data_IF_960228042864
#
_entry.id   IF_960228042864
#
_cell.length_a   1.000
_cell.length_b   1.000
_cell.length_c   1.000
_cell.angle_alpha   90.00
_cell.angle_beta   90.00
_cell.angle_gamma   90.00
#
_symmetry.space_group_name_H-M   'P 1'
#
loop_
_entity.id
_entity.type
_entity.pdbx_description
1 polymer ?
#
# COMPACT_ATOMS: atom_id res chain seq x y z
N UNK A 1 2.37 -6.80 -9.64
CA UNK A 1 3.14 -6.45 -9.11
C UNK A 1 3.72 -7.12 -8.06
N UNK A 2 5.10 -8.49 -8.68
CA UNK A 2 5.89 -9.50 -7.69
C UNK A 2 6.75 -9.65 -8.50
N UNK A 3 7.16 -8.70 -8.51
CA UNK A 3 9.26 -9.10 -8.90
C UNK A 3 9.82 -9.38 -7.77
N UNK A 4 10.15 -10.63 -7.63
CA UNK A 4 11.20 -11.12 -6.25
C UNK A 4 12.38 -10.79 -6.31
N UNK A 5 13.02 -9.88 -6.52
CA UNK A 5 14.34 -9.64 -6.87
C UNK A 5 14.31 -8.34 -6.03
N UNK A 6 13.76 -7.82 -5.47
CA UNK A 6 13.53 -6.54 -5.18
C UNK A 6 13.35 -6.74 -2.89
N UNK A 7 14.13 -7.49 -2.73
CA UNK A 7 13.94 -7.96 -1.16
C UNK A 7 15.11 -7.72 -0.22
N UNK A 8 15.42 -6.73 -0.52
CA UNK A 8 16.55 -5.99 0.44
C UNK A 8 16.39 -5.11 0.73
N UNK A 9 16.98 -4.50 1.89
CA UNK A 9 16.34 -3.23 3.04
C UNK A 9 16.63 -2.19 2.72
N UNK A 10 17.44 -1.97 1.50
CA UNK A 10 17.78 -0.56 0.41
C UNK A 10 16.68 -0.57 -0.55
N UNK A 11 15.65 -1.79 -0.99
CA UNK A 11 14.64 -1.70 -2.17
C UNK A 11 13.53 -0.79 -1.30
N UNK A 12 12.88 -0.28 -2.94
CA UNK A 12 11.28 0.01 -2.22
C UNK A 12 10.15 -0.60 -1.59
N UNK A 13 10.61 -1.68 -1.13
CA UNK A 13 9.87 -2.51 -0.08
C UNK A 13 8.83 -1.82 1.20
N UNK A 14 7.62 -1.43 0.28
CA UNK A 14 7.06 -0.87 2.00
C UNK A 14 6.06 -2.29 2.15
N UNK A 15 5.78 -2.51 3.29
CA UNK A 15 5.08 -3.82 3.65
C UNK A 15 4.09 -3.12 5.21
N UNK A 16 3.11 -2.93 5.52
CA UNK A 16 2.38 -2.64 6.66
C UNK A 16 2.24 -3.09 8.02
N UNK A 17 1.51 -2.35 8.94
CA UNK A 17 1.77 -2.98 10.27
C UNK A 17 0.30 -3.00 10.90
N UNK A 18 -0.36 -4.41 11.64
CA UNK A 18 -1.66 -4.59 11.76
C UNK A 18 -1.57 -5.15 13.40
N UNK A 19 -2.18 -4.09 13.64
CA UNK A 19 -2.82 -4.68 15.62
C UNK A 19 -4.10 -5.45 15.49
N UNK A 20 -4.30 -6.26 15.93
CA UNK A 20 -5.15 -7.25 16.05
C UNK A 20 -5.04 -7.71 17.82
N UNK A 21 -6.06 -7.96 18.49
CA UNK A 21 -6.80 -8.18 19.34
C UNK A 21 -7.74 -9.29 20.15
N UNK A 22 -7.43 -9.96 21.37
CA UNK A 22 -8.61 -10.60 21.80
C UNK A 22 -8.41 -12.28 21.54
N UNK A 23 -9.56 -13.11 21.78
CA UNK A 23 -10.27 -14.93 21.30
C UNK A 23 -11.60 -14.49 21.28
N UNK A 24 -12.44 -14.95 20.06
CA UNK A 24 -11.32 -14.70 18.84
C UNK A 24 -10.49 -13.44 18.50
N UNK A 25 -9.72 -13.49 17.24
CA UNK A 25 -9.00 -11.97 17.08
C UNK A 25 -9.60 -11.14 16.21
N UNK A 26 -9.74 -10.07 17.09
CA UNK A 26 -10.33 -8.79 16.32
C UNK A 26 -9.22 -7.70 15.50
N UNK A 27 -9.75 -7.30 14.53
CA UNK A 27 -8.81 -6.11 14.07
C UNK A 27 -9.07 -4.62 14.62
N UNK A 28 -7.98 -4.09 14.77
CA UNK A 28 -7.81 -3.16 15.20
C UNK A 28 -7.75 -2.22 14.88
N UNK A 29 -6.97 -1.96 13.97
CA UNK A 29 -6.37 -1.18 12.80
C UNK A 29 -5.11 -1.68 12.18
N UNK A 30 -5.12 -1.05 10.88
CA UNK A 30 -3.86 -1.18 10.26
C UNK A 30 -2.93 0.01 9.46
N UNK A 31 -2.09 0.15 9.73
CA UNK A 31 -0.73 1.11 9.03
C UNK A 31 -0.37 -0.11 7.80
N UNK A 32 -0.91 0.77 6.46
CA UNK A 32 -0.70 0.72 5.04
C UNK A 32 0.17 1.60 4.51
N UNK A 33 1.48 0.81 3.94
CA UNK A 33 2.32 1.46 3.30
C UNK A 33 2.77 1.22 2.07
N UNK A 34 3.00 2.74 0.94
CA UNK A 34 3.21 2.63 -0.14
C UNK A 34 4.45 3.43 -0.80
N UNK A 35 4.64 2.98 -1.48
CA UNK A 35 6.10 3.86 -2.38
C UNK A 35 5.72 4.76 -2.91
N UNK A 36 4.36 5.11 -4.35
CA UNK A 36 3.69 6.47 -4.08
C UNK A 36 2.69 6.56 -3.55
N UNK A 37 1.83 7.79 -3.83
CA UNK A 37 0.66 8.11 -3.21
C UNK A 37 -0.23 8.16 -4.04
N UNK A 38 0.10 8.86 -5.36
CA UNK A 38 -0.66 8.46 -6.66
C UNK A 38 0.29 8.84 -7.93
N UNK A 39 1.20 7.76 -8.15
CA UNK A 39 1.28 8.16 -9.91
C UNK A 39 1.07 7.38 -10.66
N UNK A 40 0.92 8.18 -11.71
CA UNK A 40 0.55 7.79 -13.55
C UNK A 40 1.95 8.04 -13.72
N UNK A 41 2.49 7.07 -13.74
CA UNK A 41 3.98 7.36 -14.81
C UNK A 41 3.85 7.18 -16.03
N UNK A 42 3.74 8.19 -17.13
CA UNK A 42 3.08 8.25 -17.98
C UNK A 42 4.56 7.50 -18.84
N UNK A 43 4.73 6.19 -19.15
CA UNK A 43 5.84 5.75 -19.84
C UNK A 43 5.72 4.12 -19.28
N UNK A 44 4.88 3.62 -18.64
CA UNK A 44 5.22 2.35 -18.26
C UNK A 44 3.40 2.39 -17.00
N UNK A 45 2.39 1.50 -17.26
CA UNK A 45 1.33 1.08 -16.62
C UNK A 45 1.94 0.45 -15.39
N UNK A 46 3.11 1.06 -14.86
CA UNK A 46 2.96 0.40 -13.20
C UNK A 46 2.94 1.16 -12.12
N UNK A 47 1.28 1.29 -12.09
CA UNK A 47 0.73 1.59 -10.74
C UNK A 47 0.53 0.41 -9.62
N UNK A 48 1.77 -0.68 -9.76
CA UNK A 48 2.36 -1.52 -9.09
C UNK A 48 3.10 -0.69 -7.96
N UNK A 49 3.53 0.76 -7.62
CA UNK A 49 3.92 1.24 -6.52
C UNK A 49 3.51 2.14 -6.14
N UNK A 50 2.25 2.35 -6.24
CA UNK A 50 1.05 3.14 -5.88
C UNK A 50 0.48 2.45 -4.28
N UNK A 51 0.25 3.35 -3.25
CA UNK A 51 0.10 2.82 -1.40
C UNK A 51 -1.39 1.74 -2.33
N UNK A 52 -1.79 0.40 -1.69
CA UNK A 52 -3.25 -0.11 -1.89
C UNK A 52 -4.67 1.08 -1.84
N UNK A 53 -4.75 1.28 -0.83
CA UNK A 53 -5.26 2.39 -0.15
C UNK A 53 -5.63 3.21 -1.25
N UNK A 54 -4.76 4.12 -2.18
CA UNK A 54 -4.87 5.55 -3.18
C UNK A 54 -5.83 4.94 -4.28
N UNK A 55 -6.60 6.06 -4.37
CA UNK A 55 -7.55 5.97 -5.15
C UNK A 55 -7.02 5.56 -6.48
N UNK A 56 -7.65 4.83 -7.36
CA UNK A 56 -6.99 4.44 -8.78
C UNK A 56 -6.33 3.42 -8.74
N UNK A 57 -5.57 3.06 -7.73
CA UNK A 57 -4.27 2.24 -7.10
C UNK A 57 -4.50 0.77 -8.00
N UNK A 58 -4.08 0.23 -8.62
CA UNK A 58 -4.18 -1.33 -9.09
C UNK A 58 -4.11 -2.37 -7.62
N UNK A 59 -3.41 -1.89 -6.96
CA UNK A 59 -3.04 -2.12 -5.38
C UNK A 59 -4.48 -2.38 -4.64
N UNK A 60 -5.37 -1.92 -5.22
CA UNK A 60 -6.35 -1.73 -4.09
C UNK A 60 -7.17 -3.07 -4.08
N UNK A 61 -6.89 -3.67 -4.81
CA UNK A 61 -7.29 -5.56 -4.92
C UNK A 61 -6.43 -6.61 -3.89
N UNK A 62 -5.59 -6.25 -3.63
CA UNK A 62 -4.76 -6.86 -2.44
C UNK A 62 -5.31 -6.68 -1.19
N UNK A 63 -6.23 -5.37 -0.70
CA UNK A 63 -6.71 -4.94 0.21
C UNK A 63 -7.94 -5.92 0.91
N UNK A 64 -7.54 -6.55 1.89
CA UNK A 64 -8.73 -7.70 2.37
C UNK A 64 -9.95 -7.25 2.89
N UNK A 65 -10.62 -7.50 2.89
CA UNK A 65 -12.29 -7.24 3.47
C UNK A 65 -12.43 -6.93 4.90
N UNK A 66 -11.75 -7.50 5.77
CA UNK A 66 -11.36 -7.40 7.08
C UNK A 66 -10.85 -6.20 7.59
N UNK A 67 -10.70 -5.41 6.65
CA UNK A 67 -9.22 -3.82 7.59
C UNK A 67 -10.22 -3.08 7.59
N UNK A 68 -12.13 -3.42 6.83
CA UNK A 68 -12.75 -2.16 6.89
C UNK A 68 -12.49 -0.59 6.94
N UNK A 69 -12.80 0.18 8.08
CA UNK A 69 -12.55 1.36 7.87
C UNK A 69 -11.57 1.54 8.58
N UNK A 70 -10.63 0.83 9.39
CA UNK A 70 -10.13 1.05 10.34
C UNK A 70 -8.61 0.92 10.12
N UNK A 71 -7.92 1.80 8.99
CA UNK A 71 -7.41 2.02 8.18
C UNK A 71 -6.14 3.31 7.78
N UNK A 72 -4.71 3.11 8.44
CA UNK A 72 -3.97 4.68 8.07
C UNK A 72 -3.22 4.08 7.02
N UNK A 73 -3.35 5.22 5.85
CA UNK A 73 -2.04 4.97 5.01
C UNK A 73 -1.57 6.10 5.03
N UNK A 74 0.06 5.53 4.64
CA UNK A 74 1.22 6.44 4.51
C UNK A 74 1.68 6.23 2.99
N UNK A 75 2.70 7.13 2.23
CA UNK A 75 3.40 6.94 1.24
C UNK A 75 4.99 7.50 1.44
N UNK A 76 6.05 6.86 0.93
CA UNK A 76 7.83 7.18 0.75
C UNK A 76 7.50 8.35 0.10
N UNK A 77 6.51 8.94 -1.18
CA UNK A 77 6.98 9.49 -2.00
C UNK A 77 4.90 10.50 -2.19
N UNK A 78 5.09 11.64 -2.08
CA UNK A 78 4.27 12.16 -2.40
C UNK A 78 3.76 12.93 -3.51
N UNK A 79 4.30 11.94 -4.61
CA UNK A 79 4.34 12.22 -6.36
C UNK A 79 2.64 12.45 -6.43
N UNK A 80 2.39 13.44 -6.17
CA UNK A 80 0.83 14.42 -6.85
C UNK A 80 1.05 14.15 -8.40
N UNK A 81 -0.18 13.71 -9.13
CA UNK A 81 -0.08 13.85 -10.58
C UNK A 81 0.23 15.05 -11.11
N UNK A 82 1.26 15.35 -11.38
CA UNK A 82 1.69 16.80 -11.87
C UNK A 82 0.74 18.01 -12.49
N UNK A 83 0.57 18.61 -11.29
CA UNK A 83 -1.07 20.01 -11.49
C UNK A 83 0.22 20.90 -11.64
#
# INVERSE_FOLDING_TARGET
CHDPSHNDINSYYVDGVSITCGSPCQHIWILIVGFNEASNFTGTNDDCHNCPCSQGSLQNSTLQSFIGNDYFCESGNPATDGT
#
